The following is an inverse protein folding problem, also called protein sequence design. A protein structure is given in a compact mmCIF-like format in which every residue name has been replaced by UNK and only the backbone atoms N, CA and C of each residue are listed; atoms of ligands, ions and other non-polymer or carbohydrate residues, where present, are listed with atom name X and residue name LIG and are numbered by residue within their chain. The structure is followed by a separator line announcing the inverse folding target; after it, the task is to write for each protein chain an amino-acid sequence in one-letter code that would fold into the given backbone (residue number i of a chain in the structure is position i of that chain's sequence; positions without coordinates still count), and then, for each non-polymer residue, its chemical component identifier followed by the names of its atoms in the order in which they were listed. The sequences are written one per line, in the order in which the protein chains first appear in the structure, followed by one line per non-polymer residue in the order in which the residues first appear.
data_IF_187354508968
#
_entry.id   IF_187354508968
#
_cell.length_a   1.000
_cell.length_b   1.000
_cell.length_c   1.000
_cell.angle_alpha   90.00
_cell.angle_beta   90.00
_cell.angle_gamma   90.00
#
_symmetry.space_group_name_H-M   'P 1'
#
loop_
_entity.id
_entity.type
_entity.pdbx_description
1 polymer ?
#
# COMPACT_ATOMS: atom_id res chain seq x y z
N UNK A 1 -21.86 19.50 19.90
CA UNK A 1 -20.67 19.85 19.96
C UNK A 1 -19.72 20.62 20.01
N UNK A 2 -18.86 20.78 20.85
CA UNK A 2 -18.36 22.19 21.36
C UNK A 2 -17.36 22.36 20.23
N UNK A 3 -17.14 24.12 20.54
CA UNK A 3 -16.99 24.98 19.20
C UNK A 3 -15.83 24.41 18.87
N UNK A 4 -14.40 24.13 19.93
CA UNK A 4 -13.27 23.58 19.97
C UNK A 4 -12.90 22.57 19.27
N UNK A 5 -13.60 21.71 19.67
CA UNK A 5 -13.58 20.59 18.65
C UNK A 5 -13.88 20.42 17.40
N UNK A 6 -14.91 21.28 17.07
CA UNK A 6 -15.25 21.83 15.33
C UNK A 6 -14.10 22.31 14.87
N UNK A 7 -13.37 23.16 15.39
CA UNK A 7 -12.34 23.87 15.12
C UNK A 7 -11.16 22.85 14.98
N UNK A 8 -11.05 22.16 16.13
CA UNK A 8 -9.68 21.08 15.73
C UNK A 8 -10.12 20.28 14.62
N UNK A 9 -11.36 19.19 14.80
CA UNK A 9 -11.65 19.05 13.23
C UNK A 9 -11.19 19.34 11.86
N UNK A 10 -11.41 20.79 12.01
CA UNK A 10 -11.29 21.59 10.65
C UNK A 10 -9.57 21.67 10.67
N UNK A 11 -9.07 22.20 11.20
CA UNK A 11 -7.49 21.99 11.61
C UNK A 11 -6.76 21.25 10.97
N UNK A 12 -7.25 19.97 11.38
CA UNK A 12 -6.84 19.09 11.49
C UNK A 12 -7.03 18.29 9.94
N UNK A 13 -7.85 18.53 9.30
CA UNK A 13 -8.28 18.51 7.84
C UNK A 13 -7.74 18.40 6.25
N UNK A 14 -6.96 19.94 6.94
CA UNK A 14 -6.46 21.08 5.53
C UNK A 14 -5.18 21.38 5.63
N UNK A 15 -4.56 21.12 6.27
CA UNK A 15 -3.13 21.99 6.47
C UNK A 15 -2.18 20.63 6.52
N UNK A 16 -1.61 20.56 5.12
CA UNK A 16 -0.57 20.20 5.22
C UNK A 16 1.11 20.91 5.14
N UNK A 17 1.34 20.62 6.20
CA UNK A 17 2.53 21.78 6.58
C UNK A 17 3.75 20.67 6.72
N UNK A 18 4.99 21.52 5.95
CA UNK A 18 6.05 20.86 5.40
C UNK A 18 6.64 21.06 6.84
N UNK A 19 7.25 19.69 7.44
CA UNK A 19 7.60 19.67 8.63
C UNK A 19 9.21 20.40 8.46
N UNK A 20 9.64 21.18 9.75
CA UNK A 20 10.98 21.36 10.23
C UNK A 20 12.03 20.70 9.23
N UNK A 21 11.91 19.55 9.50
CA UNK A 21 13.33 18.77 9.39
C UNK A 21 13.11 18.79 7.97
N UNK A 22 11.96 18.44 7.01
CA UNK A 22 12.27 18.55 5.85
C UNK A 22 12.17 19.97 4.81
N UNK A 23 12.38 20.54 5.39
CA UNK A 23 12.32 22.45 4.79
C UNK A 23 13.85 22.20 4.16
N UNK A 24 15.17 21.43 4.35
CA UNK A 24 16.24 21.74 3.51
C UNK A 24 16.34 20.30 2.21
N UNK A 25 15.29 19.23 2.50
CA UNK A 25 15.37 18.82 1.16
C UNK A 25 14.18 19.35 0.47
N UNK A 26 13.16 20.38 0.81
CA UNK A 26 12.23 20.98 -0.20
C UNK A 26 13.41 22.11 -0.73
N UNK A 27 14.04 22.84 -0.31
CA UNK A 27 14.73 23.73 -0.76
C UNK A 27 15.96 23.51 -1.86
N UNK A 28 16.78 22.31 -1.21
CA UNK A 28 17.04 21.34 -2.51
C UNK A 28 16.51 20.99 -3.52
N UNK A 29 15.33 20.44 -3.41
CA UNK A 29 14.56 20.19 -4.79
C UNK A 29 13.85 21.28 -5.53
N UNK A 30 13.80 22.35 -4.72
CA UNK A 30 13.84 23.46 -5.22
C UNK A 30 14.48 24.09 -6.25
N UNK A 31 15.60 23.90 -5.75
CA UNK A 31 16.95 24.31 -6.54
C UNK A 31 17.68 23.70 -7.40
N UNK A 32 17.15 22.38 -7.33
CA UNK A 32 17.43 21.61 -8.58
C UNK A 32 16.53 21.60 -10.02
N UNK A 33 15.04 21.95 -9.60
CA UNK A 33 14.07 21.92 -10.68
C UNK A 33 14.40 23.54 -11.24
N UNK A 34 14.92 24.68 -10.89
CA UNK A 34 15.12 25.69 -11.50
C UNK A 34 16.08 25.29 -13.09
N UNK A 35 17.06 24.23 -13.01
CA UNK A 35 17.67 24.14 -13.92
C UNK A 35 17.39 22.53 -14.79
N UNK A 36 15.99 22.06 -14.44
CA UNK A 36 15.07 20.99 -14.77
C UNK A 36 14.12 21.49 -16.04
N UNK A 37 14.30 20.60 -17.07
CA UNK A 37 13.65 20.72 -18.01
C UNK A 37 12.47 20.19 -18.37
N UNK A 38 12.37 18.71 -17.28
CA UNK A 38 10.94 18.39 -16.93
C UNK A 38 11.05 17.80 -15.44
N UNK A 39 9.73 17.54 -15.35
CA UNK A 39 9.78 16.45 -13.37
C UNK A 39 8.99 15.33 -13.75
N UNK A 40 9.75 14.38 -13.35
CA UNK A 40 9.25 13.08 -13.28
C UNK A 40 8.53 12.49 -11.90
N UNK A 41 7.81 12.26 -11.25
CA UNK A 41 7.32 11.82 -10.04
C UNK A 41 7.18 10.42 -10.40
N UNK A 42 8.06 9.36 -9.67
CA UNK A 42 8.48 7.89 -10.05
C UNK A 42 7.83 7.60 -8.75
N UNK A 43 6.74 7.63 -8.04
CA UNK A 43 6.56 6.98 -6.33
C UNK A 43 5.58 5.58 -6.81
N UNK A 44 5.20 4.92 -5.76
CA UNK A 44 4.79 3.70 -5.78
C UNK A 44 3.47 3.76 -6.74
N UNK A 45 2.91 2.82 -7.44
CA UNK A 45 1.54 3.03 -7.74
C UNK A 45 0.35 2.52 -7.11
N UNK A 46 -0.14 3.25 -6.40
CA UNK A 46 -0.67 3.42 -4.88
C UNK A 46 -1.35 4.60 -4.51
N UNK A 47 -2.27 4.36 -3.54
CA UNK A 47 -2.49 5.44 -3.65
C UNK A 47 -1.87 7.02 -2.03
N UNK A 48 -1.06 5.71 -1.48
CA UNK A 48 -0.12 6.83 -0.77
C UNK A 48 1.36 7.05 -1.64
N UNK A 49 1.77 6.42 -2.89
CA UNK A 49 2.24 6.72 -3.60
C UNK A 49 2.16 8.18 -4.45
N UNK A 50 0.50 8.50 -5.24
CA UNK A 50 -0.21 9.21 -5.94
C UNK A 50 -0.51 10.33 -4.86
N UNK A 51 -0.59 10.44 -3.58
CA UNK A 51 -0.25 11.54 -2.77
C UNK A 51 0.97 12.31 -2.45
N UNK A 52 2.00 11.67 -2.27
CA UNK A 52 3.11 12.14 -2.24
C UNK A 52 3.54 12.61 -3.59
N UNK A 53 3.02 12.26 -5.04
CA UNK A 53 3.48 12.70 -5.65
C UNK A 53 2.30 14.15 -5.85
N UNK A 54 1.23 14.45 -5.60
CA UNK A 54 0.57 15.19 -5.47
C UNK A 54 0.65 16.28 -4.66
N UNK A 55 1.51 16.33 -3.47
CA UNK A 55 1.92 16.69 -2.30
C UNK A 55 2.74 17.28 -2.41
N UNK A 56 4.03 16.75 -3.90
CA UNK A 56 5.25 17.22 -4.05
C UNK A 56 5.02 18.30 -5.17
N UNK A 57 4.45 18.11 -5.58
CA UNK A 57 3.70 19.54 -7.18
C UNK A 57 3.14 20.33 -6.44
N UNK A 58 1.62 20.43 -5.24
CA UNK A 58 1.56 21.48 -4.50
C UNK A 58 2.83 22.37 -3.71
N UNK A 59 3.76 21.73 -3.01
CA UNK A 59 5.31 22.36 -2.29
C UNK A 59 6.21 22.80 -3.62
N UNK A 60 6.32 22.35 -4.07
CA UNK A 60 7.36 22.68 -5.55
C UNK A 60 7.10 23.65 -5.99
N UNK A 61 5.62 23.76 -6.49
CA UNK A 61 5.44 24.55 -7.61
C UNK A 61 6.09 24.64 -9.01
N UNK A 62 6.44 23.33 -9.57
CA UNK A 62 7.02 23.45 -10.64
C UNK A 62 6.33 24.21 -12.08
N UNK A 63 7.25 25.22 -12.74
CA UNK A 63 7.02 25.49 -13.98
C UNK A 63 7.06 24.79 -15.03
N UNK A 64 7.71 23.87 -15.14
CA UNK A 64 8.21 22.76 -16.37
C UNK A 64 7.19 21.60 -16.15
N UNK A 65 7.12 21.12 -17.57
CA UNK A 65 6.05 19.71 -17.56
C UNK A 65 5.81 18.79 -16.18
N UNK A 66 5.08 18.32 -15.75
CA UNK A 66 5.40 17.04 -15.08
C UNK A 66 4.61 16.09 -15.58
N UNK A 67 5.45 14.93 -15.19
CA UNK A 67 4.73 13.45 -15.67
C UNK A 67 5.11 12.78 -14.62
N UNK A 68 4.06 11.27 -14.50
CA UNK A 68 3.84 10.72 -13.35
C UNK A 68 4.38 9.42 -14.06
N UNK A 69 5.82 8.83 -13.57
CA UNK A 69 5.99 7.67 -14.29
C UNK A 69 5.55 6.34 -13.28
N UNK A 70 4.94 5.39 -13.93
CA UNK A 70 4.45 4.09 -13.04
C UNK A 70 5.24 2.83 -13.42
N UNK A 71 6.22 1.82 -12.83
CA UNK A 71 6.56 0.85 -12.39
C UNK A 71 6.66 0.00 -11.49
N UNK A 72 6.32 -1.52 -12.06
CA UNK A 72 5.84 -2.34 -11.07
C UNK A 72 7.51 -3.24 -9.94
N UNK A 73 8.46 -3.21 -10.68
CA UNK A 73 9.84 -3.40 -10.45
C UNK A 73 10.70 -2.42 -10.93
N UNK A 74 11.98 -2.48 -10.10
CA UNK A 74 12.90 -1.56 -10.30
C UNK A 74 14.05 -2.04 -11.84
N UNK A 75 13.77 -2.39 -12.10
CA UNK A 75 14.34 -3.16 -13.95
C UNK A 75 15.31 -2.02 -14.56
N UNK A 76 15.99 -1.84 -15.44
CA UNK A 76 16.25 -1.10 -16.35
C UNK A 76 14.91 -0.76 -17.35
N UNK A 77 14.92 -2.32 -17.92
CA UNK A 77 13.23 -2.79 -18.69
C UNK A 77 12.17 -1.62 -18.27
N UNK A 78 12.02 -1.59 -17.42
CA UNK A 78 10.43 -1.45 -16.78
C UNK A 78 10.68 0.18 -16.58
N UNK A 79 11.82 0.55 -15.91
CA UNK A 79 12.11 2.18 -15.75
C UNK A 79 12.06 2.60 -17.43
N UNK A 80 12.84 2.13 -18.22
CA UNK A 80 12.71 2.83 -19.87
C UNK A 80 11.49 2.66 -20.19
N UNK A 81 10.51 1.41 -19.93
CA UNK A 81 9.32 1.85 -20.71
C UNK A 81 8.42 2.59 -20.13
N UNK A 82 8.53 3.30 -18.57
CA UNK A 82 7.53 3.97 -17.58
C UNK A 82 8.05 5.19 -18.27
N UNK A 83 8.95 5.47 -18.73
CA UNK A 83 9.90 6.96 -19.39
C UNK A 83 9.09 6.76 -20.51
N UNK A 84 8.50 5.71 -21.41
CA UNK A 84 7.58 6.16 -22.82
C UNK A 84 5.94 6.17 -22.63
N UNK A 85 5.65 5.88 -21.44
CA UNK A 85 4.06 5.80 -20.54
C UNK A 85 3.70 6.18 -19.73
N UNK A 86 3.87 7.76 -19.30
CA UNK A 86 3.82 8.96 -18.39
C UNK A 86 2.39 9.08 -18.34
N UNK A 87 1.69 9.46 -17.47
CA UNK A 87 0.34 9.96 -17.48
C UNK A 87 0.56 10.83 -15.87
N UNK A 88 -0.80 11.33 -16.37
CA UNK A 88 -0.95 12.62 -15.11
C UNK A 88 -1.26 12.14 -13.65
N UNK A 89 -1.28 12.95 -12.45
CA UNK A 89 -1.44 12.27 -11.52
C UNK A 89 -2.69 12.30 -11.34
N UNK A 90 -2.85 10.88 -10.75
CA UNK A 90 -4.91 10.54 -10.32
C UNK A 90 -5.27 11.47 -9.28
N UNK A 91 -5.96 12.41 -9.50
CA UNK A 91 -6.53 12.98 -8.36
C UNK A 91 -7.64 12.26 -7.81
N UNK A 92 -8.30 11.00 -8.15
CA UNK A 92 -9.29 10.20 -7.63
C UNK A 92 -8.27 9.55 -6.54
N UNK A 93 -7.76 8.76 -7.25
CA UNK A 93 -6.34 8.25 -5.85
C UNK A 93 -5.81 9.28 -4.72
N UNK A 94 -5.31 10.67 -5.21
CA UNK A 94 -5.53 11.75 -4.06
C UNK A 94 -6.52 11.22 -3.41
N UNK A 95 -7.47 12.04 -3.42
CA UNK A 95 -9.17 12.14 -2.73
C UNK A 95 -9.27 10.55 -2.04
N UNK A 96 -8.83 9.54 -2.87
CA UNK A 96 -9.34 8.24 -1.58
C UNK A 96 -7.82 7.79 -0.50
N UNK A 97 -6.71 8.53 -0.76
CA UNK A 97 -5.69 8.81 0.43
C UNK A 97 -6.13 9.44 1.91
N UNK A 98 -6.51 10.87 1.22
CA UNK A 98 -6.74 11.98 2.04
C UNK A 98 -8.07 11.50 2.78
N UNK A 99 -9.11 11.17 2.02
CA UNK A 99 -10.27 10.10 2.88
C UNK A 99 -9.71 9.15 3.78
N UNK A 100 -8.85 8.74 3.60
CA UNK A 100 -8.47 7.40 4.36
C UNK A 100 -7.92 7.91 5.63
N UNK A 101 -7.01 9.19 5.19
CA UNK A 101 -5.96 9.47 6.28
C UNK A 101 -7.26 10.33 7.34
N UNK A 102 -8.09 11.06 7.09
CA UNK A 102 -9.03 11.59 7.61
C UNK A 102 -10.01 10.64 8.44
N UNK A 103 -10.63 9.77 7.83
CA UNK A 103 -10.92 8.84 8.33
C UNK A 103 -10.53 7.45 9.78
N UNK A 104 -8.42 7.71 9.58
CA UNK A 104 -8.27 7.17 10.54
C UNK A 104 -7.80 7.92 11.43
N UNK A 105 -7.93 9.14 11.59
CA UNK A 105 -7.60 10.17 12.68
C UNK A 105 -8.74 10.23 13.16
N UNK A 106 -10.04 10.47 12.54
CA UNK A 106 -11.63 10.92 13.19
C UNK A 106 -11.50 9.35 14.04
N UNK A 107 -11.54 8.20 13.62
CA UNK A 107 -11.57 7.10 14.26
C UNK A 107 -11.00 7.31 15.55
N UNK A 108 -9.32 7.53 15.10
CA UNK A 108 -8.78 7.02 16.26
C UNK A 108 -9.56 8.35 17.31
N UNK A 109 -9.44 9.75 17.11
CA UNK A 109 -9.93 10.49 17.90
C UNK A 109 -11.14 10.10 19.16
N UNK A 110 -12.02 9.37 18.01
CA UNK A 110 -13.28 8.96 18.53
C UNK A 110 -13.16 7.87 19.81
N UNK A 111 -12.42 7.04 19.17
CA UNK A 111 -12.15 5.91 19.98
C UNK A 111 -11.17 5.52 20.94
N UNK A 112 -10.28 6.42 20.97
CA UNK A 112 -9.04 6.55 21.69
C UNK A 112 -9.67 6.88 23.33
N UNK A 113 -10.10 7.63 23.38
CA UNK A 113 -10.91 8.11 24.61
C UNK A 113 -11.91 7.13 25.56
N UNK A 114 -12.59 6.40 24.70
CA UNK A 114 -13.15 5.17 25.02
C UNK A 114 -12.05 4.10 25.57
N UNK A 115 -11.39 3.96 24.76
CA UNK A 115 -10.55 2.74 25.54
C UNK A 115 -9.97 3.47 26.86
N UNK A 116 -9.29 4.52 26.68
CA UNK A 116 -8.93 4.89 28.12
C UNK A 116 -9.37 5.06 29.43
N UNK A 117 -11.23 5.13 29.23
CA UNK A 117 -12.22 5.19 30.09
C UNK A 117 -12.92 3.90 30.55
N UNK A 118 -12.29 3.02 29.52
CA UNK A 118 -13.14 1.25 29.78
C UNK A 118 -12.03 0.36 30.19
N UNK A 119 -10.66 0.53 29.53
CA UNK A 119 -9.66 -0.62 29.30
C UNK A 119 -8.22 0.01 30.28
N UNK A 120 -7.70 1.07 30.02
CA UNK A 120 -6.47 1.73 30.59
C UNK A 120 -6.16 3.20 29.79
N UNK A 121 -5.83 3.84 30.22
CA UNK A 121 -4.91 5.03 29.74
C UNK A 121 -3.68 4.55 28.85
N UNK A 122 -3.80 5.75 27.83
CA UNK A 122 -2.11 5.36 27.22
C UNK A 122 -2.72 4.45 25.91
N UNK A 123 -3.70 3.63 25.74
CA UNK A 123 -3.81 2.87 24.40
C UNK A 123 -4.57 4.05 23.24
N UNK A 124 -4.19 3.45 22.00
CA UNK A 124 -4.62 3.91 20.75
C UNK A 124 -5.75 3.28 20.10
N UNK A 125 -6.75 3.65 19.46
CA UNK A 125 -7.82 2.75 18.04
C UNK A 125 -7.11 3.05 17.00
N UNK A 126 -7.11 2.03 16.33
CA UNK A 126 -6.44 2.25 14.79
C UNK A 126 -7.39 0.97 14.46
N UNK A 127 -7.78 1.48 12.82
CA UNK A 127 -7.92 -0.18 11.89
C UNK A 127 -7.46 -0.72 12.01
N UNK A 128 -6.00 -0.46 11.54
CA UNK A 128 -5.18 -1.58 11.21
C UNK A 128 -4.77 -2.39 12.61
N UNK A 129 -4.60 -1.52 13.72
CA UNK A 129 -4.36 -2.30 15.37
C UNK A 129 -5.24 -2.77 15.45
N UNK A 130 -6.79 -2.50 15.63
CA UNK A 130 -7.92 -3.61 15.73
C UNK A 130 -8.06 -4.71 14.55
N UNK A 131 -7.98 -4.62 13.27
CA UNK A 131 -8.20 -5.48 12.63
C UNK A 131 -7.13 -6.53 11.91
N UNK A 132 -5.71 -5.83 12.22
CA UNK A 132 -4.64 -6.88 11.94
C UNK A 132 -4.42 -8.03 13.47
N UNK A 133 -4.91 -7.01 14.41
CA UNK A 133 -4.71 -7.93 15.77
C UNK A 133 -5.71 -9.27 16.01
N UNK A 134 -7.23 -8.90 15.19
CA UNK A 134 -7.97 -9.40 14.67
C UNK A 134 -7.53 -10.58 14.23
N UNK A 135 -7.31 -10.79 13.11
CA UNK A 135 -6.58 -11.85 12.39
C UNK A 135 -5.74 -12.78 12.78
N UNK A 136 -4.52 -11.84 13.37
CA UNK A 136 -3.51 -12.60 13.87
C UNK A 136 -4.02 -13.36 15.21
N UNK A 137 -4.96 -12.85 16.23
CA UNK A 137 -5.90 -13.77 17.00
C UNK A 137 -6.65 -14.93 16.59
N UNK A 138 -7.11 -14.96 15.52
CA UNK A 138 -8.18 -15.48 14.88
C UNK A 138 -7.41 -16.85 14.65
N UNK A 139 -6.13 -16.17 13.61
CA UNK A 139 -4.89 -17.13 12.86
C UNK A 139 -4.61 -18.31 14.04
N UNK A 140 -4.08 -17.58 15.32
CA UNK A 140 -3.72 -17.99 15.83
C UNK A 140 -4.52 -19.42 17.15
N UNK A 141 -5.57 -18.69 17.25
CA UNK A 141 -6.68 -19.59 17.44
C UNK A 141 -7.09 -20.40 16.70
N UNK A 142 -6.95 -20.95 15.48
CA UNK A 142 -7.10 -22.18 14.33
C UNK A 142 -6.05 -22.59 14.95
N UNK A 143 -4.31 -22.34 14.69
CA UNK A 143 -3.39 -23.01 14.95
C UNK A 143 -3.43 -23.96 15.96
N UNK A 144 -4.01 -23.02 17.10
CA UNK A 144 -4.25 -23.62 18.69
C UNK A 144 -5.13 -25.10 18.59
N UNK A 145 -6.27 -24.90 17.87
CA UNK A 145 -7.40 -25.95 17.61
C UNK A 145 -7.08 -26.95 16.35
N UNK A 146 -6.25 -26.59 15.84
CA UNK A 146 -5.48 -27.74 14.53
C UNK A 146 -4.86 -28.86 15.03
N UNK A 147 -5.27 -30.20 14.95
CA UNK A 147 -5.25 -31.35 15.05
C UNK A 147 -4.08 -32.18 14.12
N UNK A 148 -3.11 -32.20 14.52
CA UNK A 148 -2.17 -33.00 13.12
C UNK A 148 -2.50 -34.50 12.61
N UNK A 149 -3.25 -34.32 11.75
CA UNK A 149 -3.51 -35.88 11.13
C UNK A 149 -2.52 -36.22 9.96
N UNK A 150 -2.18 -37.60 10.22
CA UNK A 150 -1.59 -37.64 8.83
C UNK A 150 -2.11 -37.95 7.23
N UNK A 151 -1.15 -37.59 6.61
CA UNK A 151 -2.37 -37.65 5.04
C UNK A 151 -0.75 -38.50 4.01
N UNK A 152 -1.69 -38.33 3.31
CA UNK A 152 -0.51 -39.10 2.32
C UNK A 152 -0.83 -38.92 1.18
N UNK A 153 0.38 -38.51 0.39
CA UNK A 153 0.48 -37.62 -1.28
C UNK A 153 1.05 -39.54 -2.16
N UNK A 154 0.44 -39.18 -3.16
CA UNK A 154 0.64 -40.17 -4.36
C UNK A 154 0.94 -39.36 -5.71
N UNK A 155 2.36 -39.68 -5.76
CA UNK A 155 3.51 -39.34 -7.10
C UNK A 155 3.37 -40.31 -7.94
N UNK A 156 3.12 -40.36 -8.87
CA UNK A 156 3.12 -41.43 -10.46
C UNK A 156 4.28 -40.60 -11.28
N UNK A 157 5.54 -41.92 -11.19
CA UNK A 157 6.23 -41.41 -12.54
C UNK A 157 5.24 -42.23 -13.95
N UNK A 158 4.87 -41.17 -14.57
CA UNK A 158 4.40 -41.74 -16.06
C UNK A 158 5.48 -41.63 -17.04
N UNK A 159 5.41 -42.61 -17.95
CA UNK A 159 5.88 -42.41 -19.39
C UNK A 159 4.56 -42.70 -21.03
N UNK A 160 4.51 -41.49 -21.82
CA UNK A 160 3.89 -41.51 -22.76
C UNK A 160 4.79 -41.00 -23.98
N UNK A 161 4.55 -41.37 -24.94
CA UNK A 161 5.21 -41.21 -26.61
C UNK A 161 5.12 -39.68 -26.91
N UNK A 162 5.91 -38.67 -26.94
CA UNK A 162 5.90 -37.47 -27.02
C UNK A 162 5.95 -37.08 -28.92
N UNK A 163 5.42 -36.04 -29.35
CA UNK A 163 4.88 -35.66 -30.57
C UNK A 163 5.90 -35.95 -31.37
N UNK A 164 7.38 -36.89 -31.48
CA UNK A 164 8.31 -37.50 -32.51
C UNK A 164 8.20 -39.01 -31.86
N UNK A 165 7.30 -39.29 -31.34
CA UNK A 165 7.06 -40.57 -30.80
C UNK A 165 7.76 -41.74 -29.85
N UNK A 166 8.94 -40.79 -29.51
CA UNK A 166 9.89 -40.91 -28.35
C UNK A 166 9.12 -41.13 -27.14
N UNK A 167 10.10 -41.74 -26.17
CA UNK A 167 9.59 -42.09 -25.00
C UNK A 167 9.69 -40.78 -23.63
N UNK A 168 8.60 -39.96 -23.48
CA UNK A 168 8.83 -39.07 -22.30
C UNK A 168 8.46 -39.16 -21.38
N UNK A 169 9.07 -39.38 -20.21
CA UNK A 169 8.79 -39.37 -18.58
C UNK A 169 8.19 -38.25 -17.79
N UNK A 170 7.25 -37.81 -17.26
CA UNK A 170 6.56 -36.72 -16.30
C UNK A 170 6.09 -37.32 -15.26
N UNK A 171 6.05 -36.76 -14.58
CA UNK A 171 5.72 -36.80 -12.96
C UNK A 171 3.97 -36.42 -12.79
N UNK A 172 2.92 -37.22 -11.99
CA UNK A 172 1.72 -36.42 -12.23
C UNK A 172 1.61 -37.17 -10.42
N UNK A 173 1.02 -35.91 -9.89
CA UNK A 173 0.68 -35.51 -8.83
C UNK A 173 -1.06 -35.83 -8.23
N UNK A 174 -1.65 -36.91 -7.64
CA UNK A 174 -2.70 -37.36 -7.20
C UNK A 174 -3.95 -35.96 -6.67
N UNK A 175 -4.91 -35.09 -7.31
CA UNK A 175 -5.34 -34.03 -7.06
C UNK A 175 -6.77 -34.28 -6.38
N UNK A 176 -7.14 -36.22 -6.56
CA UNK A 176 -8.66 -36.47 -5.93
C UNK A 176 -8.58 -37.79 -5.97
N UNK A 177 -9.48 -38.32 -5.51
CA UNK A 177 -9.93 -39.82 -5.35
C UNK A 177 -11.59 -40.16 -6.10
N UNK A 178 -12.29 -40.31 -7.16
CA UNK A 178 -13.40 -40.16 -6.71
C UNK A 178 -14.18 -38.96 -6.75
N UNK A 179 -13.34 -38.21 -7.51
CA UNK A 179 -14.45 -36.98 -7.57
C UNK A 179 -14.03 -36.17 -6.77
N UNK A 180 -13.25 -36.68 -5.39
CA UNK A 180 -12.98 -35.75 -4.32
C UNK A 180 -12.08 -35.47 -3.33
#
# INVERSE_FOLDING_TARGET
LHPRVRRQRQMCIRDSIVDGDKKRTVSELKSALKNADELYLATDEDREGEAIAWHLVQTLKPKVPVKRMVFHEITKNAINASLNNTRDVDGNMVDAQETRRILDRLYGYELSPVLWRKVGPGLSAGRVQSVATRLIVERERERMAFKRVPYWDIVAMLAAPDALGERAEFSARMIALGGK
#
